data_IF_800148518398
#
_entry.id   IF_800148518398
#
_cell.length_a   1.000
_cell.length_b   1.000
_cell.length_c   1.000
_cell.angle_alpha   90.00
_cell.angle_beta   90.00
_cell.angle_gamma   90.00
#
_symmetry.space_group_name_H-M   'P 1'
#
loop_
_entity.id
_entity.type
_entity.pdbx_description
1 polymer ?
#
# COMPACT_ATOMS: atom_id res chain seq x y z
N UNK A 1 13.69 8.52 21.05
CA UNK A 1 13.40 7.73 20.03
C UNK A 1 12.38 7.68 18.61
N UNK A 2 12.95 6.98 17.68
CA UNK A 2 12.36 7.70 16.59
C UNK A 2 10.87 6.61 16.01
N UNK A 3 9.97 6.50 16.01
CA UNK A 3 8.75 5.81 15.75
C UNK A 3 7.99 5.88 14.43
N UNK A 4 8.10 4.72 13.87
CA UNK A 4 7.51 4.34 12.92
C UNK A 4 6.37 3.40 12.84
N UNK A 5 5.54 4.02 12.33
CA UNK A 5 4.27 3.36 12.09
C UNK A 5 4.46 2.34 10.75
N UNK A 6 4.26 1.13 10.65
CA UNK A 6 5.15 0.07 9.69
C UNK A 6 3.63 -0.08 9.04
N UNK A 7 2.71 0.32 8.80
CA UNK A 7 1.70 -0.63 8.13
C UNK A 7 0.09 0.67 8.30
N UNK A 8 -0.07 1.61 7.29
CA UNK A 8 -0.93 2.23 7.08
C UNK A 8 -1.29 2.23 5.47
N UNK A 9 -2.57 3.24 5.69
CA UNK A 9 -3.08 3.21 4.26
C UNK A 9 -3.72 4.90 4.03
N UNK A 10 -3.18 5.41 2.61
CA UNK A 10 -4.06 6.81 2.50
C UNK A 10 -5.67 6.77 2.40
N UNK A 11 -6.07 7.24 3.16
CA UNK A 11 -7.89 7.71 3.00
C UNK A 11 -8.24 6.79 3.64
N UNK A 12 -8.10 6.24 5.19
CA UNK A 12 -8.22 5.16 5.32
C UNK A 12 -9.24 5.25 6.20
N UNK A 13 -10.07 5.16 6.44
CA UNK A 13 -10.81 4.77 8.04
C UNK A 13 -11.64 6.40 8.11
N UNK A 14 -11.42 7.08 6.87
CA UNK A 14 -12.09 8.55 6.91
C UNK A 14 -10.55 9.57 7.21
N UNK A 15 -9.22 8.51 7.62
CA UNK A 15 -8.18 9.82 7.48
C UNK A 15 -7.39 10.45 6.38
N UNK A 16 -8.11 11.57 6.03
CA UNK A 16 -7.16 11.94 4.87
C UNK A 16 -6.14 12.03 4.90
N UNK A 17 -5.18 13.35 4.02
CA UNK A 17 -3.96 13.12 4.33
C UNK A 17 -3.51 14.33 5.60
N UNK A 18 -4.38 15.36 5.77
CA UNK A 18 -4.36 16.01 6.63
C UNK A 18 -4.16 15.34 8.27
N UNK A 19 -5.19 14.98 8.49
CA UNK A 19 -5.16 13.73 9.81
C UNK A 19 -4.63 12.76 9.63
N UNK A 20 -4.40 12.16 9.10
CA UNK A 20 -2.97 11.23 8.97
C UNK A 20 -1.87 11.83 9.37
N UNK A 21 -1.24 13.07 8.81
CA UNK A 21 -0.30 14.08 9.43
C UNK A 21 -0.27 14.52 10.62
N UNK A 22 -1.42 15.16 11.16
CA UNK A 22 -1.84 15.35 12.73
C UNK A 22 -1.83 14.02 13.90
N UNK A 23 -2.42 13.27 13.27
CA UNK A 23 -2.06 11.78 14.10
C UNK A 23 -0.57 11.74 13.91
N UNK A 24 0.27 11.60 13.21
CA UNK A 24 1.62 11.17 13.31
C UNK A 24 1.99 12.15 14.27
N UNK A 25 2.05 13.24 14.29
CA UNK A 25 2.38 14.70 14.89
C UNK A 25 2.10 14.66 16.13
N UNK A 26 0.78 14.11 16.40
CA UNK A 26 0.29 13.81 18.06
C UNK A 26 1.18 12.70 18.61
N UNK A 27 0.93 11.76 17.96
CA UNK A 27 1.99 10.51 18.27
C UNK A 27 3.35 10.62 18.37
N UNK A 28 3.93 11.63 17.95
CA UNK A 28 5.25 11.50 17.92
C UNK A 28 5.90 10.35 16.62
N UNK A 29 4.74 10.26 15.62
CA UNK A 29 5.27 8.94 14.68
C UNK A 29 6.11 9.60 13.21
N UNK A 30 7.62 9.30 13.75
CA UNK A 30 8.55 10.33 12.53
C UNK A 30 8.26 9.96 10.95
N UNK A 31 7.84 8.29 10.93
CA UNK A 31 7.65 8.09 9.51
C UNK A 31 6.34 6.92 9.59
N UNK A 32 5.58 6.74 8.30
CA UNK A 32 4.47 5.84 7.96
C UNK A 32 4.80 5.02 6.84
N UNK A 33 4.89 3.66 6.62
CA UNK A 33 4.90 2.99 5.63
C UNK A 33 3.42 2.89 4.66
N UNK A 34 3.25 3.75 4.07
CA UNK A 34 2.23 3.68 3.32
C UNK A 34 2.00 2.41 1.74
N UNK A 35 1.06 1.51 2.59
CA UNK A 35 1.11 0.07 1.70
C UNK A 35 -0.04 -0.01 0.78
N UNK A 36 0.08 -0.33 -0.59
CA UNK A 36 -1.12 -0.26 -1.67
C UNK A 36 -0.87 -1.88 -1.73
N UNK A 37 -2.17 -2.62 -2.56
CA UNK A 37 -2.40 -3.12 -2.92
C UNK A 37 -3.13 -3.64 -4.03
N UNK A 38 -2.87 -4.40 -4.55
CA UNK A 38 -3.45 -5.25 -6.04
C UNK A 38 -4.68 -6.57 -5.26
N UNK A 39 -6.17 -6.18 -5.11
CA UNK A 39 -7.08 -7.09 -4.64
C UNK A 39 -7.63 -7.01 -5.83
N UNK A 40 -8.53 -8.39 -6.08
CA UNK A 40 -9.37 -8.66 -7.20
C UNK A 40 -10.64 -7.99 -6.58
N UNK A 41 -12.16 -7.58 -7.26
CA UNK A 41 -12.95 -7.25 -6.48
C UNK A 41 -13.12 -8.21 -5.65
N UNK A 42 -13.98 -9.40 -6.43
CA UNK A 42 -14.67 -10.85 -6.01
C UNK A 42 -13.37 -11.49 -4.57
N UNK A 43 -12.87 -11.30 -4.01
CA UNK A 43 -11.43 -11.06 -3.44
C UNK A 43 -11.65 -10.16 -2.03
N UNK A 44 -12.19 -9.23 -1.85
CA UNK A 44 -12.18 -8.40 -1.24
C UNK A 44 -13.23 -8.90 -0.25
N UNK A 45 -13.00 -8.69 1.14
CA UNK A 45 -13.49 -8.50 2.60
C UNK A 45 -14.78 -7.44 2.64
N UNK A 46 -15.87 -7.84 2.98
CA UNK A 46 -16.92 -6.99 3.33
C UNK A 46 -16.65 -5.41 3.67
N UNK A 47 -15.88 -6.12 4.85
CA UNK A 47 -15.83 -4.33 5.80
C UNK A 47 -14.13 -3.31 4.63
N UNK A 48 -14.05 -4.14 3.57
CA UNK A 48 -13.02 -3.03 3.09
C UNK A 48 -13.55 -1.52 2.30
N UNK A 49 -14.82 -1.64 1.80
CA UNK A 49 -15.59 -0.51 1.08
C UNK A 49 -16.04 0.30 2.01
N UNK A 50 -16.02 -0.08 3.90
CA UNK A 50 -16.59 0.55 4.90
C UNK A 50 -14.73 1.40 5.14
N UNK A 51 -13.87 0.98 5.15
CA UNK A 51 -12.45 1.43 5.35
C UNK A 51 -12.17 2.58 4.57
N UNK A 52 -12.57 2.69 3.09
CA UNK A 52 -12.19 3.49 2.30
C UNK A 52 -12.70 4.91 2.19
N UNK A 53 -11.71 5.77 2.03
CA UNK A 53 -13.22 7.33 2.63
C UNK A 53 -13.36 7.59 1.01
N UNK A 54 -13.10 7.45 -0.71
CA UNK A 54 -13.53 7.64 -1.42
C UNK A 54 -13.64 6.16 -2.32
N UNK A 55 -14.43 6.41 -3.45
CA UNK A 55 -15.23 5.49 -4.20
C UNK A 55 -14.00 4.48 -4.93
N UNK A 56 -13.85 3.26 -4.31
CA UNK A 56 -13.16 2.89 -5.02
C UNK A 56 -13.02 2.40 -7.16
N UNK A 57 -11.82 2.82 -7.21
CA UNK A 57 -11.98 2.20 -8.91
C UNK A 57 -12.16 0.52 -8.92
N UNK A 58 -12.41 0.16 -9.96
CA UNK A 58 -13.38 -1.12 -9.77
C UNK A 58 -11.65 -2.14 -9.79
N UNK A 59 -11.15 -1.82 -9.97
CA UNK A 59 -9.56 -2.26 -9.93
C UNK A 59 -9.01 -2.72 -8.48
N UNK A 60 -8.89 -1.84 -7.59
CA UNK A 60 -7.68 -1.75 -6.62
C UNK A 60 -8.28 -1.01 -5.60
N UNK A 61 -8.30 -1.50 -4.40
CA UNK A 61 -9.11 -0.92 -3.07
C UNK A 61 -8.23 -0.11 -2.14
N UNK A 62 -6.60 -0.41 -2.57
CA UNK A 62 -5.91 1.10 -2.03
C UNK A 62 -4.94 1.31 -3.66
N UNK A 63 -5.30 2.16 -4.34
CA UNK A 63 -4.34 2.49 -5.33
C UNK A 63 -2.98 3.08 -5.32
N UNK A 64 -1.90 2.81 -6.06
CA UNK A 64 -0.61 3.64 -5.29
C UNK A 64 -0.70 4.48 -5.60
N UNK A 65 -1.46 5.13 -6.36
CA UNK A 65 -1.31 6.81 -6.42
C UNK A 65 -1.64 7.50 -5.97
N UNK A 66 -2.65 7.07 -4.45
CA UNK A 66 -2.96 7.89 -3.55
C UNK A 66 -1.48 7.98 -2.57
N UNK A 67 -0.88 6.73 -2.57
CA UNK A 67 0.49 6.48 -1.84
C UNK A 67 1.28 7.25 -2.34
N UNK A 68 1.76 7.21 -3.43
CA UNK A 68 2.27 8.60 -3.83
C UNK A 68 1.31 9.70 -4.26
N UNK A 69 0.68 10.41 -4.11
CA UNK A 69 0.32 11.63 -3.75
C UNK A 69 0.31 11.87 -2.60
N UNK A 70 0.83 10.80 -1.01
CA UNK A 70 1.05 11.72 0.16
C UNK A 70 2.63 11.41 0.51
N UNK A 71 3.65 10.76 -0.44
CA UNK A 71 4.26 11.09 -0.73
C UNK A 71 4.94 12.33 -1.09
N UNK A 72 4.41 12.54 -2.05
CA UNK A 72 4.87 13.70 -2.93
C UNK A 72 4.58 15.26 -1.75
N UNK A 73 3.16 15.19 -1.13
CA UNK A 73 2.95 16.42 -0.24
C UNK A 73 4.18 16.33 1.34
N UNK A 74 4.35 14.99 1.37
CA UNK A 74 5.42 15.11 2.87
C UNK A 74 6.44 14.01 2.39
N UNK A 75 7.70 14.39 1.68
CA UNK A 75 8.67 12.97 1.06
C UNK A 75 9.08 12.05 2.61
N UNK A 76 9.32 13.13 3.20
CA UNK A 76 10.12 12.59 4.75
C UNK A 76 9.16 11.93 5.64
N UNK A 77 8.23 12.06 5.39
CA UNK A 77 7.07 11.41 6.62
C UNK A 77 6.56 10.04 6.04
N UNK A 78 6.51 9.64 4.94
CA UNK A 78 6.41 8.34 4.14
C UNK A 78 7.34 7.41 3.30
N UNK A 79 7.20 5.89 3.95
CA UNK A 79 7.83 4.93 2.84
C UNK A 79 6.69 4.52 2.00
N UNK A 80 7.28 4.14 1.22
CA UNK A 80 6.41 3.54 -0.39
C UNK A 80 6.43 1.75 -0.40
N UNK A 81 5.27 1.35 -0.23
CA UNK A 81 4.65 -0.21 -0.29
C UNK A 81 4.08 -0.43 -1.13
N UNK A 82 3.94 -1.48 -2.26
CA UNK A 82 3.70 -1.96 -3.06
C UNK A 82 3.72 -3.29 -3.13
N UNK A 83 2.26 -4.15 -3.45
CA UNK A 83 2.63 -5.39 -3.98
C UNK A 83 0.93 -6.05 -5.03
N UNK A 84 2.62 -5.91 -5.88
CA UNK A 84 1.10 -6.22 -7.28
C UNK A 84 0.70 -8.08 -6.96
N UNK A 85 -0.71 -8.44 -7.84
CA UNK A 85 -1.09 -9.46 -7.71
C UNK A 85 0.39 -10.44 -8.31
N UNK A 86 0.56 -11.63 -7.73
CA UNK A 86 1.53 -11.76 -7.80
C UNK A 86 1.35 -13.00 -9.05
N UNK A 87 0.14 -13.66 -9.00
CA UNK A 87 -0.59 -14.58 -10.16
C UNK A 87 -0.62 -13.37 -11.45
N UNK A 88 -0.14 -12.95 -11.67
CA UNK A 88 -0.45 -11.97 -12.79
C UNK A 88 0.95 -12.02 -13.81
N UNK A 89 0.86 -12.59 -14.62
CA UNK A 89 2.29 -12.12 -15.63
C UNK A 89 3.12 -11.06 -15.68
N UNK A 90 2.31 -9.98 -15.43
CA UNK A 90 3.22 -8.79 -15.34
C UNK A 90 3.86 -8.26 -13.81
N UNK A 91 3.45 -9.00 -12.83
CA UNK A 91 4.18 -8.66 -11.59
C UNK A 91 5.42 -8.67 -11.48
N UNK A 92 6.02 -9.23 -11.21
CA UNK A 92 7.06 -8.82 -11.35
C UNK A 92 7.70 -7.47 -12.41
N UNK A 93 7.13 -7.37 -13.22
CA UNK A 93 7.86 -5.71 -14.43
C UNK A 93 7.43 -4.94 -13.54
N UNK A 94 6.06 -4.81 -13.02
CA UNK A 94 4.90 -3.86 -11.63
C UNK A 94 5.88 -3.64 -11.23
N UNK A 95 6.23 -4.23 -10.27
CA UNK A 95 7.38 -4.02 -9.26
C UNK A 95 8.58 -3.61 -9.35
N UNK A 96 9.19 -4.03 -10.04
CA UNK A 96 10.80 -3.81 -10.67
C UNK A 96 10.05 -2.14 -11.11
N UNK A 97 8.93 -1.46 -11.83
CA UNK A 97 8.84 -0.19 -12.46
C UNK A 97 8.58 0.77 -11.19
N UNK A 98 7.62 -0.37 -10.32
CA UNK A 98 7.77 0.44 -8.70
C UNK A 98 8.81 1.19 -8.32
N UNK A 99 9.83 0.15 -7.98
CA UNK A 99 10.95 0.72 -7.58
C UNK A 99 11.88 1.22 -8.10
N UNK A 100 11.97 1.37 -9.65
CA UNK A 100 12.58 2.12 -10.34
C UNK A 100 12.30 3.63 -10.84
N UNK A 101 10.84 3.54 -10.54
CA UNK A 101 10.42 4.81 -10.73
C UNK A 101 9.86 6.17 -9.59
N UNK A 102 9.29 4.96 -8.45
CA UNK A 102 8.67 5.84 -7.19
C UNK A 102 9.78 5.73 -6.33
N UNK A 103 10.40 4.91 -6.27
CA UNK A 103 11.82 4.33 -4.84
C UNK A 103 11.26 3.80 -3.72
N UNK A 104 10.28 2.70 -4.00
CA UNK A 104 9.43 1.69 -3.44
C UNK A 104 10.61 0.91 -2.47
N UNK A 105 9.91 0.37 -1.63
CA UNK A 105 11.01 -0.02 -0.27
C UNK A 105 10.30 -1.14 0.17
N UNK A 106 9.00 -1.60 0.00
CA UNK A 106 8.64 -2.56 0.39
C UNK A 106 7.39 -3.11 -0.37
N UNK A 107 8.02 -4.60 -0.71
CA UNK A 107 7.07 -5.43 -1.39
C UNK A 107 5.78 -5.58 -0.48
N UNK A 108 4.49 -5.30 0.08
CA UNK A 108 3.15 -5.59 0.83
C UNK A 108 2.70 -3.88 0.31
N UNK A 109 1.49 -4.27 0.79
CA UNK A 109 -0.03 -5.30 1.42
C UNK A 109 0.59 -6.33 0.23
N UNK A 110 0.68 -7.96 0.68
CA UNK A 110 0.13 -8.86 -0.25
C UNK A 110 -1.29 -9.60 0.59
N UNK A 111 -2.58 -8.76 0.13
CA UNK A 111 -3.77 -9.25 0.85
C UNK A 111 -4.84 -10.04 -0.53
N UNK A 112 -4.41 -10.95 -0.52
CA UNK A 112 -4.66 -11.86 -1.55
C UNK A 112 -5.75 -13.01 -0.93
N UNK A 113 -6.22 -13.68 -2.00
CA UNK A 113 -6.83 -15.23 -1.23
C UNK A 113 -5.79 -16.13 -1.87
N UNK A 114 -4.76 -16.56 -1.63
CA UNK A 114 -4.11 -17.51 -1.77
C UNK A 114 -2.93 -17.63 -0.64
N UNK A 115 -2.58 -19.01 -0.50
CA UNK A 115 -1.36 -19.58 0.19
C UNK A 115 0.32 -18.73 -0.05
N UNK A 116 0.80 -18.45 0.81
CA UNK A 116 2.45 -17.42 0.64
C UNK A 116 3.28 -18.54 0.41
N UNK A 117 3.16 -19.36 0.30
CA UNK A 117 3.79 -20.52 -0.29
C UNK A 117 3.87 -21.09 -2.00
N UNK A 118 2.61 -20.59 -2.71
CA UNK A 118 2.20 -20.61 -3.42
C UNK A 118 3.07 -20.05 -4.31
N UNK A 119 3.60 -20.46 -5.53
CA UNK A 119 5.13 -20.38 -6.18
C UNK A 119 4.65 -19.06 -6.85
N UNK A 120 4.13 -18.85 -7.49
CA UNK A 120 3.68 -16.90 -7.71
C UNK A 120 4.31 -15.94 -6.71
N UNK A 121 3.46 -16.29 -5.50
CA UNK A 121 4.13 -15.44 -4.49
C UNK A 121 5.27 -15.70 -3.97
N UNK A 122 6.22 -17.07 -4.10
CA UNK A 122 7.57 -17.03 -3.73
C UNK A 122 8.70 -16.20 -4.55
N UNK A 123 7.74 -16.74 -5.92
CA UNK A 123 8.78 -15.67 -7.19
C UNK A 123 8.50 -14.47 -7.14
N UNK A 124 7.39 -13.64 -6.31
CA UNK A 124 7.74 -12.03 -6.04
C UNK A 124 8.64 -11.88 -4.71
N UNK A 125 8.68 -12.34 -3.98
CA UNK A 125 9.13 -12.63 -2.89
C UNK A 125 10.35 -12.82 -2.62
N UNK A 126 10.84 -13.62 -4.10
CA UNK A 126 12.56 -13.37 -4.02
C UNK A 126 13.35 -12.63 -4.53
N UNK A 127 11.86 -11.88 -5.91
CA UNK A 127 12.42 -10.86 -6.96
C UNK A 127 13.36 -9.37 -5.65
#
# INVERSE_FOLDING_TARGET
MKIIDAHNHPDYHGHNFERHIENMDRNNIAQTWLLAWETPRDEFAPETEYCMALPIDDSFPCPFRLCWEYKQKAPDRFILGYAPDPRKPDAIQKMRAAIANYNVQICGEVKLRMMYDNPDAIDLFRF
#
